data_IF_047042810094
#
_entry.id   IF_047042810094
#
_cell.length_a   1.000
_cell.length_b   1.000
_cell.length_c   1.000
_cell.angle_alpha   90.00
_cell.angle_beta   90.00
_cell.angle_gamma   90.00
#
_symmetry.space_group_name_H-M   'P 1'
#
loop_
_entity.id
_entity.type
_entity.pdbx_description
1 polymer ?
#
# COMPACT_ATOMS: atom_id res chain seq x y z
N UNK A 1 13.51 -14.65 -8.00
CA UNK A 1 14.30 -13.62 -6.89
C UNK A 1 13.08 -12.97 -6.04
N UNK A 2 13.41 -12.89 -5.21
CA UNK A 2 12.76 -12.77 -3.58
C UNK A 2 12.27 -11.02 -3.84
N UNK A 3 12.40 -10.25 -4.50
CA UNK A 3 12.27 -8.95 -4.62
C UNK A 3 11.28 -8.33 -4.40
N UNK A 4 9.98 -9.06 -4.87
CA UNK A 4 8.69 -8.63 -4.37
C UNK A 4 8.40 -8.67 -3.52
N UNK A 5 9.10 -9.58 -2.76
CA UNK A 5 8.34 -9.71 -1.09
C UNK A 5 9.13 -8.52 -0.19
N UNK A 6 10.25 -8.43 -0.57
CA UNK A 6 11.06 -7.09 -0.10
C UNK A 6 10.05 -5.73 -0.11
N UNK A 7 10.22 -5.78 -1.49
CA UNK A 7 9.31 -4.51 -1.66
C UNK A 7 7.71 -4.41 -1.39
N UNK A 8 6.86 -5.59 -1.43
CA UNK A 8 5.93 -5.45 -0.79
C UNK A 8 5.76 -5.07 1.14
N UNK A 9 6.44 -5.83 1.39
CA UNK A 9 6.69 -5.54 3.04
C UNK A 9 7.14 -4.02 3.18
N UNK A 10 8.04 -3.56 2.74
CA UNK A 10 8.37 -2.03 2.98
C UNK A 10 7.45 -1.37 2.69
N UNK A 11 6.54 -1.17 1.71
CA UNK A 11 5.58 -0.67 1.68
C UNK A 11 4.35 -0.66 2.09
N UNK A 12 3.90 -1.87 2.70
CA UNK A 12 2.90 -1.95 3.89
C UNK A 12 3.68 -1.45 5.06
N UNK A 13 4.72 -1.74 5.52
CA UNK A 13 5.00 -1.68 6.77
C UNK A 13 4.86 0.50 6.76
N UNK A 14 6.15 0.92 5.68
CA UNK A 14 5.86 2.38 5.35
C UNK A 14 4.50 2.76 5.22
N UNK A 15 3.69 2.38 5.05
CA UNK A 15 2.18 3.08 4.77
C UNK A 15 1.58 2.87 6.30
N UNK A 16 1.38 1.72 7.25
CA UNK A 16 1.10 1.63 8.24
C UNK A 16 1.77 2.52 9.18
N UNK A 17 3.12 2.65 9.23
CA UNK A 17 3.87 3.77 10.09
C UNK A 17 3.71 5.10 9.71
N UNK A 18 3.46 5.44 8.21
CA UNK A 18 2.91 6.78 7.83
C UNK A 18 1.32 6.90 8.18
N UNK A 19 0.77 6.05 8.23
CA UNK A 19 -0.98 5.91 8.37
C UNK A 19 -0.66 6.72 10.61
N UNK A 20 0.20 5.95 11.28
CA UNK A 20 -0.49 6.10 12.18
C UNK A 20 0.40 7.75 12.74
N UNK A 21 1.44 8.11 11.87
CA UNK A 21 1.96 9.42 11.38
C UNK A 21 1.01 10.46 11.56
N UNK A 22 0.28 10.34 10.17
CA UNK A 22 -1.05 11.01 9.36
C UNK A 22 -1.73 11.15 10.76
N UNK A 23 -2.11 10.31 11.73
CA UNK A 23 -3.42 10.18 12.63
C UNK A 23 -3.13 11.28 13.93
N UNK A 24 -2.06 10.33 14.29
CA UNK A 24 -1.09 10.72 15.58
C UNK A 24 -0.38 11.87 15.83
N UNK A 25 0.70 11.86 15.02
CA UNK A 25 1.73 12.84 14.42
C UNK A 25 1.58 13.82 13.85
N UNK A 26 1.08 14.07 13.13
CA UNK A 26 1.03 15.34 12.01
C UNK A 26 1.07 16.52 12.16
N UNK A 27 2.47 16.92 11.97
CA UNK A 27 2.99 18.27 12.01
C UNK A 27 2.08 19.47 11.71
N UNK A 28 1.54 18.91 10.33
CA UNK A 28 0.32 19.68 9.50
C UNK A 28 -0.87 19.86 10.04
N UNK A 29 -1.37 19.49 11.32
CA UNK A 29 -2.89 19.41 11.64
C UNK A 29 -2.18 19.22 13.10
N UNK A 30 -2.65 20.26 14.11
CA UNK A 30 -2.54 20.34 15.75
C UNK A 30 -4.23 19.80 15.96
N UNK A 31 -5.03 19.92 15.13
CA UNK A 31 -6.20 19.20 15.97
C UNK A 31 -6.42 18.06 16.06
N UNK A 32 -6.83 17.16 16.95
CA UNK A 32 -6.97 15.52 17.08
C UNK A 32 -7.86 14.90 16.15
N UNK A 33 -7.66 13.83 15.81
CA UNK A 33 -8.37 13.30 13.72
C UNK A 33 -9.71 13.08 14.40
N UNK A 34 -10.75 13.84 13.97
CA UNK A 34 -12.03 12.94 14.22
C UNK A 34 -12.31 11.50 13.65
N UNK A 35 -13.70 10.86 14.12
CA UNK A 35 -13.39 9.66 14.49
C UNK A 35 -13.83 9.24 12.58
N UNK A 36 -14.20 9.87 11.99
CA UNK A 36 -14.86 9.74 10.60
C UNK A 36 -13.34 9.77 10.10
N UNK A 37 -12.53 11.13 10.12
CA UNK A 37 -10.98 10.68 9.61
C UNK A 37 -10.66 9.32 9.85
N UNK A 38 -10.32 8.82 10.91
CA UNK A 38 -9.43 7.82 11.16
C UNK A 38 -10.17 6.51 10.57
N UNK A 39 -11.68 6.35 10.72
CA UNK A 39 -12.18 5.45 9.66
C UNK A 39 -11.76 5.34 8.27
N UNK A 40 -12.28 6.35 7.89
CA UNK A 40 -11.60 6.79 6.60
C UNK A 40 -10.23 6.79 5.74
N UNK A 41 -9.49 6.90 6.59
CA UNK A 41 -7.91 6.76 6.23
C UNK A 41 -7.93 5.58 6.20
N UNK A 42 -8.54 5.05 7.68
CA UNK A 42 -8.04 3.47 8.02
C UNK A 42 -8.68 2.58 7.46
N UNK A 43 -9.76 2.77 6.35
CA UNK A 43 -10.21 2.13 5.24
C UNK A 43 -9.40 2.03 3.97
N UNK A 44 -9.08 2.99 3.37
CA UNK A 44 -8.30 3.31 2.51
C UNK A 44 -7.11 3.12 2.13
N UNK A 45 -6.25 3.25 3.45
CA UNK A 45 -4.98 3.40 3.70
C UNK A 45 -4.35 2.09 4.70
N UNK A 46 -5.01 2.03 5.88
CA UNK A 46 -4.27 1.03 6.62
C UNK A 46 -4.72 -0.41 6.01
N UNK A 47 -6.06 -0.79 5.89
CA UNK A 47 -6.76 -1.74 5.50
C UNK A 47 -6.16 -2.19 4.34
N UNK A 48 -5.94 -1.44 2.99
CA UNK A 48 -5.29 -1.88 2.23
C UNK A 48 -4.13 -2.95 1.88
N UNK A 49 -3.06 -1.76 3.51
CA UNK A 49 -1.88 -2.13 3.43
C UNK A 49 -1.93 -3.55 4.27
N UNK A 50 -3.10 -3.95 4.77
CA UNK A 50 -2.84 -5.18 5.70
C UNK A 50 -3.27 -6.36 4.82
N UNK A 51 -3.92 -6.36 3.98
CA UNK A 51 -4.72 -6.70 2.23
C UNK A 51 -3.46 -7.07 1.79
N UNK A 52 -2.42 -6.13 1.96
CA UNK A 52 -1.26 -6.50 0.99
C UNK A 52 -0.52 -7.41 1.73
N UNK A 53 -0.27 -6.94 2.90
CA UNK A 53 0.41 -8.61 3.74
C UNK A 53 -0.03 -9.89 3.63
N UNK A 54 -1.07 -9.75 3.55
CA UNK A 54 -2.20 -10.68 3.16
C UNK A 54 -1.76 -11.74 1.96
N UNK A 55 -1.89 -10.42 0.79
CA UNK A 55 -1.46 -11.16 -0.27
C UNK A 55 0.17 -11.83 -0.29
N UNK A 56 1.00 -11.06 0.32
CA UNK A 56 2.01 -11.76 0.25
C UNK A 56 2.41 -12.72 1.08
N UNK A 57 1.83 -13.08 2.02
CA UNK A 57 1.79 -14.35 2.55
C UNK A 57 1.61 -15.39 1.96
N UNK A 58 0.07 -15.13 1.07
CA UNK A 58 -0.69 -16.22 0.41
C UNK A 58 -0.11 -15.82 -1.43
N UNK A 59 0.94 -15.34 -1.66
CA UNK A 59 1.60 -15.69 -2.66
C UNK A 59 0.56 -15.15 -3.66
N UNK A 60 -0.25 -13.89 -3.64
CA UNK A 60 -1.53 -13.86 -4.86
C UNK A 60 -1.75 -12.88 -5.45
N UNK A 61 -0.68 -12.05 -6.48
CA UNK A 61 -0.89 -11.35 -7.08
C UNK A 61 -2.43 -10.41 -7.40
N UNK A 62 -3.31 -10.94 -7.26
CA UNK A 62 -4.32 -9.97 -7.39
C UNK A 62 -4.58 -9.78 -6.42
N UNK A 63 -4.15 -10.19 -5.32
CA UNK A 63 -4.62 -9.02 -3.82
C UNK A 63 -3.67 -7.92 -3.70
N UNK A 64 -2.51 -7.80 -4.48
CA UNK A 64 -1.61 -6.77 -4.59
C UNK A 64 -2.29 -5.94 -5.23
N UNK A 65 -2.83 -6.36 -6.63
CA UNK A 65 -3.25 -5.21 -7.25
C UNK A 65 -4.63 -4.70 -6.74
N UNK A 66 -5.80 -5.74 -5.83
CA UNK A 66 -6.58 -5.10 -5.01
C UNK A 66 -6.14 -3.95 -3.88
N UNK A 67 -5.09 -4.47 -3.29
CA UNK A 67 -4.94 -3.46 -2.36
C UNK A 67 -4.20 -2.16 -3.29
N UNK A 68 -3.54 -1.76 -4.06
CA UNK A 68 -3.47 -0.94 -5.23
C UNK A 68 -4.42 -0.37 -5.27
N UNK A 69 -5.19 -0.57 -6.08
CA UNK A 69 -6.97 0.07 -6.78
C UNK A 69 -7.64 0.71 -4.96
N UNK A 70 -7.81 0.09 -4.28
CA UNK A 70 -8.28 0.28 -2.99
C UNK A 70 -7.49 1.32 -2.65
N UNK A 71 -6.09 1.83 -2.30
CA UNK A 71 -5.48 2.65 -2.19
C UNK A 71 -5.24 3.70 -2.87
N UNK A 72 -5.40 3.41 -3.61
CA UNK A 72 -5.18 5.13 -5.14
C UNK A 72 -5.55 6.02 -4.96
N UNK A 73 -7.06 6.14 -4.68
CA UNK A 73 -8.03 7.63 -5.03
C UNK A 73 -7.52 8.16 -3.59
N UNK A 74 -7.52 7.59 -2.05
CA UNK A 74 -7.24 8.51 -0.72
C UNK A 74 -5.42 8.73 -1.09
N UNK A 75 -4.75 7.97 -1.46
CA UNK A 75 -3.22 8.45 -2.08
C UNK A 75 -3.02 9.18 -2.90
N UNK A 76 -3.87 9.21 -4.05
CA UNK A 76 -3.55 10.36 -5.04
C UNK A 76 -4.29 11.90 -4.29
N UNK A 77 -4.71 11.80 -3.83
CA UNK A 77 -5.82 13.34 -3.07
C UNK A 77 -4.85 13.23 -2.20
N UNK A 78 -4.13 12.93 -1.59
CA UNK A 78 -2.75 13.47 -0.15
C UNK A 78 -1.85 13.71 -1.00
N UNK A 79 -1.79 13.15 -2.39
CA UNK A 79 -0.11 13.26 -2.68
C UNK A 79 -0.43 14.89 -3.42
N UNK A 80 -1.21 15.35 -3.98
CA UNK A 80 -1.30 16.72 -4.30
C UNK A 80 -1.37 17.81 -2.97
N UNK A 81 -1.16 17.45 -1.62
CA UNK A 81 -1.26 18.18 -0.49
C UNK A 81 0.12 17.97 -0.87
N UNK A 82 0.99 19.82 0.08
CA UNK A 82 2.49 20.06 0.51
C UNK A 82 2.80 18.90 1.56
N UNK A 83 2.71 17.45 2.03
CA UNK A 83 3.39 17.00 3.07
C UNK A 83 4.05 15.88 2.91
N UNK A 84 5.01 15.12 3.30
CA UNK A 84 5.67 14.38 3.37
C UNK A 84 4.76 12.92 3.06
N UNK A 85 3.05 12.75 3.55
CA UNK A 85 1.97 11.88 3.23
C UNK A 85 2.15 11.67 1.47
N UNK A 86 2.78 12.38 0.92
CA UNK A 86 2.42 12.01 -0.31
C UNK A 86 3.49 11.00 -0.70
N UNK A 87 4.70 10.37 0.41
CA UNK A 87 4.62 8.92 0.42
C UNK A 87 3.42 7.71 0.03
N UNK A 88 2.45 7.78 0.25
CA UNK A 88 1.24 6.91 0.18
C UNK A 88 1.16 6.56 -0.91
N UNK A 89 0.86 7.28 -1.95
CA UNK A 89 1.21 7.18 -3.44
C UNK A 89 2.56 6.27 -3.80
N UNK A 90 4.12 6.68 -3.21
CA UNK A 90 4.55 5.73 -3.56
C UNK A 90 4.57 4.43 -3.21
N UNK A 91 4.19 4.29 -1.68
CA UNK A 91 4.13 2.74 -1.66
C UNK A 91 2.31 1.87 -1.65
N UNK A 92 1.84 3.17 -2.35
CA UNK A 92 0.68 2.55 -3.14
C UNK A 92 1.15 1.46 -4.40
N UNK A 93 1.91 2.18 -5.52
CA UNK A 93 2.38 1.71 -6.70
C UNK A 93 3.53 0.63 -6.41
N UNK A 94 3.97 0.42 -4.95
CA UNK A 94 5.04 -0.74 -4.65
C UNK A 94 4.22 -1.86 -4.29
N UNK A 95 2.83 -1.74 -4.06
CA UNK A 95 1.85 -2.94 -4.26
C UNK A 95 1.53 -3.57 -5.45
N UNK A 96 1.89 -2.41 -6.40
CA UNK A 96 1.67 -2.78 -7.80
C UNK A 96 2.68 -3.24 -8.29
N UNK A 97 4.00 -2.90 -8.06
CA UNK A 97 5.27 -3.52 -8.40
C UNK A 97 5.68 -4.77 -7.51
N UNK A 98 5.42 -4.90 -6.58
CA UNK A 98 5.29 -6.10 -5.94
C UNK A 98 3.83 -7.05 -6.78
N UNK A 99 2.98 -6.89 -6.51
CA UNK A 99 2.07 -7.91 -7.91
C UNK A 99 2.63 -8.13 -9.18
N UNK A 100 3.08 -7.25 -10.24
CA UNK A 100 3.69 -7.51 -11.49
C UNK A 100 4.65 -8.57 -11.16
N UNK A 101 5.82 -8.16 -10.33
CA UNK A 101 6.89 -8.89 -10.31
C UNK A 101 6.50 -10.34 -9.72
N UNK A 102 5.39 -10.48 -8.69
CA UNK A 102 4.96 -11.86 -8.41
C UNK A 102 4.39 -12.60 -9.19
N UNK A 103 3.45 -11.76 -10.25
CA UNK A 103 2.94 -12.29 -11.19
C UNK A 103 3.82 -12.88 -12.44
N UNK A 104 5.25 -12.21 -12.93
CA UNK A 104 6.10 -12.90 -13.81
C UNK A 104 6.41 -13.89 -12.61
N UNK A 105 7.03 -13.84 -11.64
CA UNK A 105 7.50 -15.15 -10.70
C UNK A 105 7.06 -16.61 -10.76
N UNK A 106 5.82 -16.24 -10.90
CA UNK A 106 4.69 -17.48 -11.00
C UNK A 106 3.65 -18.14 -12.11
N UNK A 107 3.80 -16.93 -13.34
CA UNK A 107 3.63 -17.05 -14.48
C UNK A 107 4.67 -16.65 -15.62
N UNK A 108 6.07 -17.18 -15.82
CA UNK A 108 6.95 -17.45 -16.71
C UNK A 108 6.11 -16.90 -18.26
N UNK A 109 6.44 -15.89 -18.90
CA UNK A 109 5.98 -15.89 -20.22
C UNK A 109 6.58 -16.27 -21.10
N UNK A 110 8.02 -17.21 -20.36
CA UNK A 110 8.71 -17.76 -21.32
C UNK A 110 9.01 -19.27 -20.87
N UNK A 111 8.25 -19.90 -19.99
CA UNK A 111 8.49 -21.36 -19.63
C UNK A 111 6.88 -22.52 -19.72
N UNK A 112 7.28 -23.67 -19.55
CA UNK A 112 6.00 -24.40 -20.82
C UNK A 112 4.80 -24.25 -20.01
N UNK A 113 3.60 -24.15 -20.24
CA UNK A 113 2.27 -24.74 -19.63
C UNK A 113 2.53 -26.40 -18.68
N UNK A 114 2.97 -26.10 -17.45
CA UNK A 114 2.74 -27.16 -16.57
C UNK A 114 1.10 -27.14 -16.20
#
# INVERSE_FOLDING_TARGET
MIYWRYLGILSSLGTIVLWLILNFYNPYNSASPSNDVLIRTGAFLLAPALVAVIGLIIRKQFIMFIAFFWSLPLSLYIAMTPSIFKLFIGTSFGYLLAGILMRKMINPVNGPSR
#
